data_IF_669250284567
#
_entry.id   IF_669250284567
#
_cell.length_a   1.000
_cell.length_b   1.000
_cell.length_c   1.000
_cell.angle_alpha   90.00
_cell.angle_beta   90.00
_cell.angle_gamma   90.00
#
_symmetry.space_group_name_H-M   'P 1'
#
loop_
_entity.id
_entity.type
_entity.pdbx_description
1 polymer ?
#
# COMPACT_ATOMS: atom_id res chain seq x y z
N UNK A 1 121.85 -85.70 55.72
CA UNK A 1 120.82 -85.90 54.03
C UNK A 1 119.53 -85.96 54.68
N UNK A 2 118.81 -86.60 55.57
CA UNK A 2 117.44 -86.79 55.60
C UNK A 2 116.42 -85.52 55.75
N UNK A 3 116.50 -85.15 56.79
CA UNK A 3 116.05 -83.40 57.25
C UNK A 3 115.82 -82.63 55.91
N UNK A 4 116.94 -82.53 55.07
CA UNK A 4 117.15 -81.72 54.30
C UNK A 4 116.40 -81.72 53.43
N UNK A 5 116.00 -82.66 53.23
CA UNK A 5 115.32 -83.13 52.03
C UNK A 5 113.72 -83.18 52.00
N UNK A 6 113.02 -83.31 53.51
CA UNK A 6 112.03 -82.73 53.55
C UNK A 6 111.56 -81.31 53.81
N UNK A 7 112.17 -80.92 53.92
CA UNK A 7 112.40 -79.35 54.15
C UNK A 7 112.61 -78.67 52.62
N UNK A 8 113.12 -79.12 52.11
CA UNK A 8 112.82 -78.93 50.60
C UNK A 8 111.74 -79.05 49.87
N UNK A 9 111.11 -80.54 50.34
CA UNK A 9 109.34 -80.56 49.85
C UNK A 9 108.72 -80.15 50.09
N UNK A 10 108.93 -79.68 51.65
CA UNK A 10 108.02 -78.40 52.29
C UNK A 10 107.84 -77.25 51.73
N UNK A 11 109.15 -76.75 51.27
CA UNK A 11 109.57 -75.37 50.53
C UNK A 11 108.79 -75.25 49.50
N UNK A 12 108.77 -76.78 48.65
CA UNK A 12 108.62 -77.01 47.09
C UNK A 12 107.10 -76.77 47.26
N UNK A 13 106.33 -77.28 48.25
CA UNK A 13 104.64 -77.36 48.22
C UNK A 13 104.32 -76.51 48.49
N UNK A 14 104.81 -75.34 49.31
CA UNK A 14 104.70 -73.79 49.87
C UNK A 14 104.63 -73.30 48.20
N UNK A 15 105.47 -73.77 47.66
CA UNK A 15 105.76 -72.23 46.74
C UNK A 15 104.67 -73.04 45.45
N UNK A 16 104.38 -74.17 45.41
CA UNK A 16 103.38 -74.46 44.44
C UNK A 16 102.28 -74.11 44.67
N UNK A 17 101.75 -74.13 46.18
CA UNK A 17 100.41 -73.64 46.97
C UNK A 17 100.34 -72.26 46.46
N UNK A 18 101.43 -71.25 46.62
CA UNK A 18 101.49 -70.04 46.39
C UNK A 18 101.56 -69.47 45.24
N UNK A 19 102.37 -70.49 44.62
CA UNK A 19 102.11 -70.34 42.36
C UNK A 19 100.85 -70.57 41.84
N UNK A 20 99.70 -71.57 43.09
CA UNK A 20 98.56 -71.81 42.53
C UNK A 20 97.79 -71.02 42.86
N UNK A 21 97.46 -70.25 43.87
CA UNK A 21 97.48 -69.31 44.82
C UNK A 21 97.38 -67.38 43.87
N UNK A 22 98.49 -67.40 43.17
CA UNK A 22 98.58 -66.33 42.81
C UNK A 22 98.21 -66.36 41.37
N UNK A 23 98.22 -67.53 41.01
CA UNK A 23 97.48 -67.93 39.51
C UNK A 23 96.05 -67.77 39.61
N UNK A 24 95.40 -68.42 40.41
CA UNK A 24 94.16 -68.29 40.55
C UNK A 24 93.79 -66.62 41.22
N UNK A 25 94.90 -66.22 42.08
CA UNK A 25 94.33 -64.76 42.25
C UNK A 25 94.42 -63.19 41.21
N UNK A 26 95.00 -63.94 39.98
CA UNK A 26 95.59 -63.64 38.37
C UNK A 26 94.29 -63.44 38.13
N UNK A 27 93.66 -64.67 37.46
CA UNK A 27 92.91 -65.04 37.06
C UNK A 27 91.51 -64.40 37.81
N UNK A 28 91.11 -64.28 38.76
CA UNK A 28 89.86 -63.70 39.54
C UNK A 28 90.38 -62.14 39.10
N UNK A 29 92.02 -61.44 39.55
CA UNK A 29 91.91 -59.89 39.11
C UNK A 29 91.69 -59.76 37.35
N UNK A 30 91.85 -60.79 36.48
CA UNK A 30 91.50 -60.19 34.85
C UNK A 30 89.91 -60.50 35.30
N UNK A 31 89.01 -61.41 35.47
CA UNK A 31 87.71 -61.75 35.74
C UNK A 31 86.88 -60.01 36.27
N UNK A 32 87.47 -59.56 37.71
CA UNK A 32 86.88 -58.32 38.15
C UNK A 32 87.57 -57.13 37.07
N UNK A 33 88.62 -57.05 36.23
CA UNK A 33 88.72 -56.04 35.70
C UNK A 33 88.03 -56.22 34.28
N UNK A 34 87.24 -57.21 33.58
CA UNK A 34 86.61 -57.98 32.49
C UNK A 34 85.13 -57.26 33.01
N UNK A 35 84.84 -57.41 34.43
CA UNK A 35 83.27 -57.17 34.66
C UNK A 35 82.90 -55.55 35.34
N UNK A 36 84.48 -54.77 35.42
CA UNK A 36 84.85 -53.74 35.85
C UNK A 36 84.35 -52.70 34.30
N UNK A 37 85.22 -53.29 33.14
CA UNK A 37 84.28 -53.26 31.73
C UNK A 37 83.02 -52.92 31.42
N UNK A 38 82.34 -54.32 31.84
CA UNK A 38 81.36 -54.33 31.83
C UNK A 38 80.08 -53.34 32.42
N UNK A 39 80.38 -53.09 34.05
CA UNK A 39 79.77 -52.00 34.32
C UNK A 39 80.02 -51.49 33.78
N UNK A 40 81.40 -50.22 33.17
CA UNK A 40 81.35 -49.21 32.56
C UNK A 40 80.70 -49.19 31.15
N UNK A 41 80.31 -50.24 30.79
CA UNK A 41 79.82 -49.97 29.61
C UNK A 41 78.00 -49.84 29.42
N UNK A 42 77.50 -50.92 30.45
CA UNK A 42 76.08 -50.76 31.24
C UNK A 42 76.02 -49.50 31.36
N UNK A 43 77.20 -48.60 32.41
CA UNK A 43 76.38 -46.97 32.71
C UNK A 43 76.38 -46.50 31.78
N UNK A 44 77.30 -46.50 30.83
CA UNK A 44 77.28 -45.42 29.45
C UNK A 44 75.90 -45.77 28.77
N UNK A 45 75.54 -47.47 28.54
CA UNK A 45 74.45 -47.58 27.81
C UNK A 45 72.64 -46.92 29.02
N UNK A 46 72.79 -47.24 29.85
CA UNK A 46 72.19 -46.83 30.56
C UNK A 46 71.66 -45.27 30.73
N UNK A 47 72.83 -44.48 30.99
CA UNK A 47 72.62 -43.30 30.60
C UNK A 47 72.33 -42.84 29.04
N UNK A 48 72.88 -43.28 28.12
CA UNK A 48 72.23 -42.68 26.64
C UNK A 48 70.68 -43.27 26.38
N UNK A 49 70.42 -44.42 27.55
CA UNK A 49 68.98 -44.52 27.19
C UNK A 49 68.28 -43.58 28.08
N UNK A 50 68.26 -43.25 29.05
CA UNK A 50 68.03 -42.15 30.54
C UNK A 50 67.62 -40.74 29.45
N UNK A 51 69.03 -40.71 28.53
CA UNK A 51 68.72 -39.48 27.95
C UNK A 51 67.26 -39.30 26.32
N UNK A 52 67.30 -40.47 25.94
CA UNK A 52 66.62 -40.82 24.65
C UNK A 52 65.21 -41.49 25.21
N UNK A 53 64.69 -41.63 26.71
CA UNK A 53 63.38 -41.60 27.60
C UNK A 53 63.02 -39.94 27.51
N UNK A 54 64.23 -39.26 28.19
CA UNK A 54 64.17 -38.31 28.92
C UNK A 54 63.41 -37.14 27.34
N UNK A 55 64.53 -37.13 26.07
CA UNK A 55 64.13 -36.12 24.96
C UNK A 55 62.37 -37.09 24.30
N UNK A 56 61.98 -38.32 24.64
CA UNK A 56 60.70 -38.94 23.99
C UNK A 56 60.11 -38.10 24.99
N UNK A 57 60.32 -38.08 26.31
CA UNK A 57 59.09 -37.19 27.23
C UNK A 57 59.06 -35.98 26.77
N UNK A 58 59.81 -35.02 26.67
CA UNK A 58 59.68 -33.81 25.70
C UNK A 58 58.70 -34.04 24.46
N UNK A 59 59.32 -34.43 23.80
CA UNK A 59 58.13 -34.89 22.54
C UNK A 59 56.87 -35.35 22.46
N UNK A 60 56.81 -36.27 23.83
CA UNK A 60 55.74 -36.49 23.43
C UNK A 60 54.19 -35.56 24.69
N UNK A 61 55.49 -34.76 25.40
CA UNK A 61 54.58 -33.60 26.50
C UNK A 61 54.50 -32.50 25.01
N UNK A 62 55.40 -31.69 24.44
CA UNK A 62 54.93 -31.22 22.96
C UNK A 62 53.70 -31.68 22.38
N UNK A 63 53.76 -32.79 22.26
CA UNK A 63 52.76 -33.38 21.13
C UNK A 63 51.14 -33.09 21.30
N UNK A 64 51.28 -33.03 22.80
CA UNK A 64 49.96 -33.30 23.67
C UNK A 64 49.69 -31.54 23.54
N UNK A 65 50.53 -31.30 24.48
CA UNK A 65 49.80 -29.37 24.04
C UNK A 65 49.61 -29.25 22.80
N UNK A 66 50.39 -29.45 21.42
CA UNK A 66 49.97 -29.16 20.12
C UNK A 66 48.15 -29.49 19.78
N UNK A 67 48.28 -30.94 20.43
CA UNK A 67 47.55 -31.62 20.24
C UNK A 67 46.12 -30.69 20.93
N UNK A 68 46.20 -30.52 22.09
CA UNK A 68 44.87 -29.86 22.99
C UNK A 68 45.12 -28.57 21.83
N UNK A 69 45.62 -27.43 21.99
CA UNK A 69 45.51 -26.33 20.83
C UNK A 69 44.55 -26.72 19.80
N UNK A 70 44.95 -27.80 19.39
CA UNK A 70 44.25 -28.17 17.81
C UNK A 70 42.63 -28.28 17.83
N UNK A 71 42.58 -28.70 19.47
CA UNK A 71 40.83 -29.10 19.93
C UNK A 71 40.25 -28.14 19.98
N UNK A 72 41.41 -27.16 21.11
CA UNK A 72 40.33 -26.25 21.21
C UNK A 72 40.57 -25.08 19.71
N UNK A 73 41.37 -25.16 19.02
CA UNK A 73 40.95 -24.25 16.93
C UNK A 73 39.75 -24.85 16.90
N UNK A 74 39.41 -26.55 16.91
CA UNK A 74 38.48 -27.18 16.03
C UNK A 74 36.98 -26.61 16.83
N UNK A 75 36.75 -26.71 18.19
CA UNK A 75 35.98 -26.50 18.66
C UNK A 75 35.66 -25.21 18.71
N UNK A 76 36.20 -23.77 18.74
CA UNK A 76 35.91 -22.97 18.37
C UNK A 76 35.83 -22.65 16.85
N UNK A 77 36.54 -22.83 15.76
CA UNK A 77 35.46 -22.95 14.19
C UNK A 77 34.14 -23.62 14.47
N UNK A 78 34.00 -24.87 14.86
CA UNK A 78 32.92 -25.73 14.97
C UNK A 78 31.65 -24.59 15.66
N UNK A 79 31.95 -23.87 16.41
CA UNK A 79 30.86 -22.91 17.29
C UNK A 79 30.75 -21.91 16.41
N UNK A 80 31.95 -20.92 15.14
CA UNK A 80 31.61 -20.24 14.35
C UNK A 80 30.70 -20.21 13.38
N UNK A 81 30.94 -21.77 12.95
CA UNK A 81 30.32 -22.04 11.57
C UNK A 81 28.92 -22.43 12.14
N UNK A 82 28.36 -22.37 13.27
CA UNK A 82 27.10 -22.71 13.92
C UNK A 82 26.25 -21.65 13.42
N UNK A 83 27.42 -20.18 14.75
CA UNK A 83 26.59 -19.12 14.11
C UNK A 83 26.51 -18.15 13.06
N UNK A 84 27.38 -18.90 11.89
CA UNK A 84 27.22 -18.18 10.57
C UNK A 84 25.95 -18.68 9.69
N UNK A 85 25.71 -20.36 10.00
CA UNK A 85 24.59 -21.18 9.46
C UNK A 85 22.92 -20.59 10.29
N UNK A 86 23.15 -19.97 11.76
CA UNK A 86 21.99 -19.42 12.24
C UNK A 86 21.86 -17.84 11.18
N UNK A 87 22.92 -17.09 11.26
CA UNK A 87 22.83 -15.95 10.55
C UNK A 87 22.44 -15.78 9.09
N UNK A 88 22.60 -16.82 7.98
CA UNK A 88 22.08 -18.13 7.12
C UNK A 88 20.93 -17.92 7.05
N UNK A 89 20.30 -18.62 7.90
CA UNK A 89 18.98 -18.90 8.04
C UNK A 89 18.30 -17.80 8.22
N UNK A 90 18.34 -16.70 9.64
CA UNK A 90 17.73 -15.55 9.54
C UNK A 90 18.02 -14.32 8.34
N UNK A 91 18.91 -14.78 7.94
CA UNK A 91 18.67 -13.96 6.28
C UNK A 91 18.15 -14.20 5.42
N UNK A 92 18.13 -15.73 5.04
CA UNK A 92 16.69 -16.05 4.09
C UNK A 92 15.56 -16.23 4.42
N UNK A 93 15.25 -15.92 5.77
CA UNK A 93 13.72 -15.67 6.16
C UNK A 93 12.92 -14.62 5.99
N UNK A 94 14.62 -13.48 6.54
CA UNK A 94 14.17 -12.04 6.23
C UNK A 94 13.53 -11.96 4.33
N UNK A 95 15.07 -12.15 3.87
CA UNK A 95 14.68 -12.27 2.29
C UNK A 95 13.15 -12.97 1.95
N UNK A 96 12.35 -13.54 2.31
CA UNK A 96 11.20 -14.45 2.18
C UNK A 96 9.95 -13.57 2.17
N UNK A 97 10.20 -13.08 3.74
CA UNK A 97 9.19 -12.22 4.10
C UNK A 97 9.42 -10.71 3.20
N UNK A 98 10.88 -10.06 2.66
CA UNK A 98 10.57 -8.84 1.95
C UNK A 98 9.68 -9.46 0.70
N UNK A 99 10.32 -10.48 -0.11
CA UNK A 99 10.09 -10.78 -1.06
C UNK A 99 8.06 -11.31 -1.10
N UNK A 100 7.58 -11.59 -0.48
CA UNK A 100 6.61 -11.39 0.31
C UNK A 100 5.70 -10.06 -0.42
N UNK A 101 6.32 -9.15 1.00
CA UNK A 101 5.92 -7.71 0.92
C UNK A 101 5.51 -7.07 -0.50
N UNK A 102 6.95 -7.47 -1.42
CA UNK A 102 7.04 -6.94 -2.55
C UNK A 102 6.29 -7.33 -3.64
N UNK A 103 5.43 -8.33 -4.15
CA UNK A 103 4.43 -8.81 -4.44
C UNK A 103 3.01 -8.42 -3.91
N UNK A 104 3.10 -8.04 -2.65
CA UNK A 104 2.51 -6.90 -2.20
C UNK A 104 1.82 -6.01 -2.58
N UNK A 105 2.91 -5.35 -2.79
CA UNK A 105 3.40 -3.45 -3.34
C UNK A 105 3.11 -3.03 -4.88
N UNK A 106 3.31 -4.27 -5.21
CA UNK A 106 2.82 -4.61 -7.19
C UNK A 106 1.64 -4.97 -7.33
N UNK A 107 0.80 -5.77 -6.40
CA UNK A 107 -0.84 -5.40 -6.34
C UNK A 107 -1.23 -4.70 -6.02
N UNK A 108 -0.62 -3.55 -5.04
CA UNK A 108 -1.54 -2.38 -4.51
C UNK A 108 -1.06 -1.14 -5.53
N UNK A 109 -0.20 -1.33 -6.58
CA UNK A 109 0.40 -0.41 -7.43
C UNK A 109 -0.65 -0.79 -9.11
N UNK A 110 -1.20 -1.69 -8.99
CA UNK A 110 -1.75 -2.50 -10.22
C UNK A 110 -3.20 -1.91 -9.66
N UNK A 111 -3.97 -1.58 -8.54
CA UNK A 111 -4.97 -1.18 -8.01
C UNK A 111 -4.91 -0.18 -8.35
N UNK A 112 -4.20 1.04 -7.89
CA UNK A 112 -4.16 2.64 -7.80
C UNK A 112 -4.03 3.38 -8.85
N UNK A 113 -3.23 2.17 -10.42
CA UNK A 113 -3.25 2.91 -11.65
C UNK A 113 -4.81 2.31 -11.74
N UNK A 114 -5.54 1.11 -11.89
CA UNK A 114 -7.06 0.96 -11.85
C UNK A 114 -7.93 2.04 -11.81
N UNK A 115 -7.54 2.43 -10.46
CA UNK A 115 -8.00 3.69 -10.13
C UNK A 115 -8.42 5.11 -10.31
N UNK A 116 -6.83 5.08 -11.06
CA UNK A 116 -6.57 6.04 -11.74
C UNK A 116 -7.33 6.42 -13.04
N UNK A 117 -7.36 5.48 -13.95
CA UNK A 117 -7.80 5.70 -14.98
C UNK A 117 -9.40 5.42 -14.59
N UNK A 118 -9.73 5.06 -13.56
CA UNK A 118 -11.36 5.08 -14.00
C UNK A 118 -11.99 6.66 -13.43
N UNK A 119 -10.72 7.07 -12.52
CA UNK A 119 -11.01 8.82 -12.09
C UNK A 119 -11.33 9.84 -13.26
N UNK A 120 -9.80 9.25 -14.62
CA UNK A 120 -9.86 10.15 -15.22
C UNK A 120 -11.06 10.21 -16.49
N UNK A 121 -11.11 8.78 -16.89
CA UNK A 121 -12.78 8.53 -17.49
C UNK A 121 -13.99 9.12 -17.04
N UNK A 122 -14.00 9.09 -15.82
CA UNK A 122 -15.44 9.67 -14.75
C UNK A 122 -14.86 11.46 -15.13
N UNK A 123 -13.77 11.61 -15.36
CA UNK A 123 -13.18 13.23 -15.28
C UNK A 123 -13.97 13.64 -16.53
N UNK A 124 -12.87 13.40 -17.46
CA UNK A 124 -13.19 13.38 -18.83
C UNK A 124 -14.92 13.52 -19.23
N UNK A 125 -16.13 12.32 -18.53
CA UNK A 125 -17.68 12.19 -18.66
C UNK A 125 -18.06 13.56 -17.99
N UNK A 126 -17.97 13.96 -17.37
CA UNK A 126 -18.26 14.49 -16.43
C UNK A 126 -17.81 16.33 -17.11
N UNK A 127 -16.83 16.42 -17.59
CA UNK A 127 -16.79 17.61 -18.30
C UNK A 127 -17.30 17.91 -19.84
N UNK A 128 -17.00 16.52 -20.44
CA UNK A 128 -18.22 16.43 -21.38
C UNK A 128 -19.69 17.36 -21.43
N UNK A 129 -19.88 16.40 -20.70
CA UNK A 129 -21.43 16.33 -20.63
C UNK A 129 -21.70 17.88 -19.79
N UNK A 130 -20.84 18.22 -19.03
CA UNK A 130 -21.50 19.54 -18.06
C UNK A 130 -21.27 20.69 -19.36
N UNK A 131 -19.95 20.62 -20.18
CA UNK A 131 -19.43 21.53 -21.53
C UNK A 131 -20.06 21.02 -22.92
N UNK A 132 -21.50 20.08 -22.41
CA UNK A 132 -22.08 19.47 -24.14
C UNK A 132 -23.06 20.82 -24.36
N UNK A 133 -22.62 20.86 -26.16
CA UNK A 133 -23.13 21.68 -27.03
C UNK A 133 -24.51 21.55 -27.44
N UNK A 134 -25.37 22.62 -26.90
CA UNK A 134 -26.78 21.90 -27.38
C UNK A 134 -27.32 23.03 -28.64
N UNK A 135 -26.42 23.86 -29.32
CA UNK A 135 -26.51 24.58 -30.64
C UNK A 135 -27.35 23.82 -31.61
N UNK A 136 -27.10 22.62 -31.94
CA UNK A 136 -27.78 21.30 -33.20
C UNK A 136 -29.27 21.31 -32.30
N UNK A 137 -29.49 21.51 -31.57
CA UNK A 137 -30.59 20.65 -31.21
C UNK A 137 -31.70 21.83 -30.70
N UNK A 138 -32.94 21.24 -31.54
CA UNK A 138 -34.30 21.88 -32.25
C UNK A 138 -34.92 22.87 -31.09
N UNK A 139 -35.30 21.98 -29.62
CA UNK A 139 -35.83 22.82 -28.81
C UNK A 139 -35.10 24.10 -28.03
N UNK A 140 -33.42 24.41 -28.32
CA UNK A 140 -32.65 25.33 -28.25
C UNK A 140 -33.46 27.20 -28.65
N UNK A 141 -33.75 26.79 -30.37
CA UNK A 141 -34.35 28.00 -30.54
C UNK A 141 -35.92 28.32 -29.50
N UNK A 142 -36.68 27.44 -29.41
CA UNK A 142 -37.59 27.91 -29.08
C UNK A 142 -37.34 28.33 -27.06
N UNK A 143 -36.79 27.67 -26.71
CA UNK A 143 -36.26 28.03 -25.49
C UNK A 143 -35.53 29.15 -25.07
N UNK A 144 -34.43 30.05 -25.98
CA UNK A 144 -34.01 31.16 -26.61
C UNK A 144 -35.12 32.11 -26.56
N UNK A 145 -35.89 31.81 -27.75
CA UNK A 145 -36.91 32.78 -28.09
C UNK A 145 -38.14 33.00 -27.20
N UNK A 146 -38.51 32.18 -26.43
CA UNK A 146 -39.53 32.12 -24.97
C UNK A 146 -39.10 32.36 -23.64
N UNK A 147 -37.98 31.91 -23.15
CA UNK A 147 -37.59 31.96 -21.86
C UNK A 147 -35.81 32.44 -21.93
N UNK A 148 -35.62 33.44 -22.51
CA UNK A 148 -34.26 33.73 -22.35
C UNK A 148 -34.84 35.32 -22.35
N UNK A 149 -35.07 36.34 -21.31
CA UNK A 149 -35.03 37.52 -20.65
C UNK A 149 -34.12 38.13 -20.18
N UNK A 150 -33.70 39.24 -21.62
CA UNK A 150 -32.57 39.80 -21.89
C UNK A 150 -31.15 39.11 -20.87
N UNK A 151 -30.54 39.08 -20.01
CA UNK A 151 -29.22 38.47 -19.29
C UNK A 151 -30.21 37.50 -18.46
N UNK A 152 -31.43 36.97 -18.16
CA UNK A 152 -31.68 35.80 -17.00
C UNK A 152 -32.84 34.86 -17.84
N UNK A 153 -32.27 33.64 -17.47
CA UNK A 153 -33.18 32.45 -18.18
C UNK A 153 -34.24 32.00 -17.14
N UNK A 154 -35.20 31.91 -17.75
CA UNK A 154 -36.34 31.90 -17.29
C UNK A 154 -36.42 29.77 -17.06
N UNK A 155 -35.81 29.38 -16.19
CA UNK A 155 -35.43 28.26 -15.89
C UNK A 155 -36.78 27.34 -16.33
N UNK A 156 -37.76 27.43 -15.20
CA UNK A 156 -39.62 26.64 -15.02
C UNK A 156 -39.92 26.82 -16.86
N UNK A 157 -39.91 27.81 -17.22
CA UNK A 157 -40.07 28.21 -18.99
C UNK A 157 -39.55 27.31 -19.49
N UNK A 158 -38.04 27.06 -19.32
CA UNK A 158 -37.21 25.93 -20.86
C UNK A 158 -38.14 24.31 -19.89
N UNK A 159 -38.14 24.61 -18.81
CA UNK A 159 -38.21 22.88 -18.29
C UNK A 159 -39.72 22.26 -18.84
N UNK A 160 -40.52 23.51 -18.95
CA UNK A 160 -41.90 23.38 -18.84
C UNK A 160 -41.76 23.14 -20.56
N UNK A 161 -41.28 24.24 -21.62
CA UNK A 161 -41.32 23.82 -22.89
C UNK A 161 -40.78 22.17 -23.30
N UNK A 162 -39.80 21.92 -22.80
CA UNK A 162 -39.27 20.83 -22.75
C UNK A 162 -40.16 19.33 -22.51
N UNK A 163 -40.78 19.46 -21.40
CA UNK A 163 -41.92 18.17 -21.53
C UNK A 163 -42.76 18.73 -21.81
N UNK A 164 -43.94 19.68 -22.49
CA UNK A 164 -45.12 19.62 -23.32
C UNK A 164 -44.63 19.99 -24.42
N UNK A 165 -44.01 20.47 -25.00
CA UNK A 165 -43.67 20.63 -26.37
C UNK A 165 -42.53 19.72 -26.97
N UNK A 166 -41.48 19.14 -26.11
CA UNK A 166 -40.88 18.13 -26.74
C UNK A 166 -41.08 17.03 -26.30
N UNK A 167 -42.04 16.42 -25.25
CA UNK A 167 -42.37 15.23 -24.60
C UNK A 167 -40.75 14.66 -23.81
N UNK A 168 -40.32 15.61 -23.15
CA UNK A 168 -39.50 15.18 -22.27
C UNK A 168 -40.32 14.76 -20.81
N UNK A 169 -39.77 13.24 -20.57
CA UNK A 169 -40.48 12.66 -19.15
C UNK A 169 -39.45 11.75 -18.25
N UNK A 170 -39.81 11.92 -16.68
CA UNK A 170 -39.30 11.31 -15.78
C UNK A 170 -39.13 9.50 -16.42
N UNK A 171 -37.93 8.90 -16.35
CA UNK A 171 -37.79 7.87 -16.76
C UNK A 171 -37.14 6.51 -15.74
N UNK A 172 -38.07 5.46 -14.80
CA UNK A 172 -37.04 5.17 -13.50
C UNK A 172 -36.66 4.35 -14.77
N UNK A 173 -34.65 4.04 -14.63
CA UNK A 173 -34.45 2.95 -15.42
C UNK A 173 -33.77 1.87 -14.05
N UNK A 174 -33.43 0.73 -14.64
CA UNK A 174 -33.71 -0.30 -13.40
C UNK A 174 -32.21 -0.35 -12.91
N UNK A 175 -31.19 0.19 -13.39
CA UNK A 175 -29.51 -0.43 -13.86
C UNK A 175 -29.18 1.45 -13.02
N UNK A 176 -29.73 2.30 -12.73
CA UNK A 176 -29.97 2.98 -11.95
C UNK A 176 -28.16 3.82 -12.27
N UNK A 177 -27.93 4.14 -13.92
CA UNK A 177 -27.05 4.29 -14.07
C UNK A 177 -26.90 6.10 -15.19
N UNK A 178 -26.37 6.84 -14.61
CA UNK A 178 -26.00 8.12 -15.43
C UNK A 178 -25.93 8.51 -16.54
N UNK A 179 -26.78 8.37 -17.19
CA UNK A 179 -27.01 8.66 -18.86
C UNK A 179 -26.24 9.84 -18.86
N UNK A 180 -24.90 9.59 -20.36
CA UNK A 180 -24.80 11.34 -20.70
C UNK A 180 -26.12 12.20 -21.20
N UNK A 181 -25.91 12.94 -21.48
CA UNK A 181 -26.77 14.48 -22.16
C UNK A 181 -27.11 14.08 -23.28
N UNK A 182 -26.17 13.51 -24.19
CA UNK A 182 -26.81 12.73 -25.80
C UNK A 182 -27.91 11.98 -25.62
N UNK A 183 -27.58 10.73 -24.96
CA UNK A 183 -28.61 9.63 -24.12
C UNK A 183 -29.61 10.20 -23.94
N UNK A 184 -29.85 11.09 -22.91
CA UNK A 184 -30.92 12.02 -22.15
C UNK A 184 -31.62 11.86 -23.13
N UNK A 185 -31.27 13.08 -24.08
CA UNK A 185 -31.58 13.53 -24.81
C UNK A 185 -33.03 12.93 -26.19
N UNK A 186 -31.92 11.39 -26.37
CA UNK A 186 -32.51 10.32 -27.75
C UNK A 186 -33.81 9.85 -26.62
N UNK A 187 -33.45 9.43 -25.28
CA UNK A 187 -34.54 8.81 -24.18
C UNK A 187 -35.86 9.87 -24.29
N UNK A 188 -35.37 10.88 -24.13
CA UNK A 188 -36.06 12.47 -23.93
C UNK A 188 -36.48 12.18 -22.52
N UNK A 189 -35.62 11.91 -21.86
CA UNK A 189 -36.07 12.18 -20.33
C UNK A 189 -34.93 11.21 -19.42
N UNK A 190 -35.02 10.56 -18.31
CA UNK A 190 -34.23 10.21 -17.38
C UNK A 190 -34.94 10.08 -16.20
N UNK A 191 -33.84 9.73 -15.09
CA UNK A 191 -34.61 9.92 -13.32
C UNK A 191 -33.63 11.24 -13.07
N UNK A 192 -33.73 11.20 -11.50
CA UNK A 192 -33.40 12.50 -11.04
C UNK A 192 -32.14 12.92 -11.22
N UNK A 193 -30.90 12.00 -11.14
CA UNK A 193 -29.33 12.47 -12.06
C UNK A 193 -29.47 13.06 -13.13
N UNK A 194 -29.88 12.15 -14.08
CA UNK A 194 -30.10 12.43 -15.52
C UNK A 194 -30.61 13.94 -15.84
N UNK A 195 -31.98 13.94 -15.34
CA UNK A 195 -32.17 15.69 -15.37
C UNK A 195 -31.28 16.63 -14.15
N UNK A 196 -30.97 16.31 -13.50
CA UNK A 196 -30.11 17.01 -12.65
C UNK A 196 -28.45 17.38 -13.62
N UNK A 197 -27.92 16.52 -14.43
CA UNK A 197 -26.80 16.63 -15.43
C UNK A 197 -27.40 17.38 -16.67
N UNK A 198 -28.52 17.04 -17.12
CA UNK A 198 -29.00 17.91 -18.13
C UNK A 198 -29.07 19.15 -18.22
N UNK A 199 -29.89 19.50 -17.13
CA UNK A 199 -29.71 20.89 -16.43
C UNK A 199 -28.72 21.33 -16.33
N UNK A 200 -28.06 20.90 -15.74
CA UNK A 200 -27.08 21.89 -15.29
C UNK A 200 -26.02 22.02 -16.71
N UNK A 201 -25.71 21.34 -17.31
CA UNK A 201 -25.58 21.70 -19.21
C UNK A 201 -25.85 22.88 -19.40
N UNK A 202 -27.80 22.33 -19.42
CA UNK A 202 -27.96 23.33 -20.47
C UNK A 202 -27.58 25.17 -19.90
N UNK A 203 -27.63 25.10 -18.15
CA UNK A 203 -27.58 26.53 -17.68
C UNK A 203 -26.36 26.81 -18.08
N UNK A 204 -24.99 26.14 -18.27
CA UNK A 204 -23.49 26.31 -18.44
C UNK A 204 -24.01 26.58 -20.32
N UNK A 205 -24.72 25.98 -21.07
CA UNK A 205 -24.98 26.08 -22.27
C UNK A 205 -24.88 27.50 -22.54
N UNK A 206 -26.45 28.28 -21.91
CA UNK A 206 -26.57 29.32 -22.06
C UNK A 206 -25.94 30.55 -21.19
N UNK A 207 -25.13 30.22 -19.94
CA UNK A 207 -24.00 31.15 -19.73
C UNK A 207 -22.50 31.08 -20.95
N UNK A 208 -22.30 30.01 -21.31
CA UNK A 208 -21.23 30.46 -21.91
C UNK A 208 -21.84 31.24 -23.49
N UNK A 209 -22.73 30.66 -24.23
CA UNK A 209 -23.50 31.19 -25.86
C UNK A 209 -24.17 32.19 -25.42
N UNK A 210 -24.88 32.58 -24.16
CA UNK A 210 -26.19 34.01 -24.18
C UNK A 210 -25.66 35.02 -23.24
N UNK A 211 -24.05 34.41 -22.63
CA UNK A 211 -24.18 35.54 -21.15
C UNK A 211 -25.12 35.82 -20.08
N UNK A 212 -25.68 34.77 -19.87
CA UNK A 212 -26.59 35.33 -18.83
C UNK A 212 -26.20 35.27 -17.32
N UNK A 213 -26.51 36.66 -16.68
CA UNK A 213 -25.79 36.78 -15.35
C UNK A 213 -27.29 36.33 -14.19
N UNK A 214 -28.36 35.78 -14.51
CA UNK A 214 -29.22 35.42 -13.50
C UNK A 214 -30.12 33.93 -14.08
N UNK A 215 -30.17 33.26 -13.29
CA UNK A 215 -31.67 32.31 -13.57
C UNK A 215 -32.49 32.64 -12.73
N UNK A 216 -34.05 32.46 -13.48
CA UNK A 216 -35.25 32.56 -12.80
C UNK A 216 -35.96 31.33 -12.31
N UNK A 217 -36.20 31.29 -11.03
CA UNK A 217 -36.89 29.84 -10.55
C UNK A 217 -38.32 30.80 -10.05
N UNK A 218 -39.11 29.14 -9.58
CA UNK A 218 -39.76 29.65 -9.12
C UNK A 218 -40.03 29.21 -7.36
N UNK A 219 -40.65 30.01 -6.70
CA UNK A 219 -41.41 29.58 -5.62
C UNK A 219 -42.45 29.35 -4.93
N UNK A 220 -43.12 28.17 -4.34
CA UNK A 220 -44.20 28.11 -3.66
C UNK A 220 -45.03 29.81 -2.94
N UNK A 221 -46.31 29.92 -3.75
CA UNK A 221 -46.50 31.50 -2.86
C UNK A 221 -47.90 31.80 -3.00
N UNK A 222 -48.81 31.17 -2.20
CA UNK A 222 -50.16 31.28 -2.26
C UNK A 222 -50.62 32.64 -2.99
N UNK A 223 -51.59 32.82 -4.04
CA UNK A 223 -52.27 33.55 -4.58
C UNK A 223 -51.63 34.82 -5.48
N UNK A 224 -50.44 34.07 -5.74
CA UNK A 224 -49.25 34.77 -6.97
C UNK A 224 -49.41 33.84 -8.28
N UNK A 225 -49.36 34.27 -9.19
CA UNK A 225 -49.16 33.59 -11.11
C UNK A 225 -47.62 33.59 -11.24
N UNK A 226 -46.96 32.61 -11.59
CA UNK A 226 -45.14 32.81 -11.80
C UNK A 226 -45.49 32.37 -13.08
N UNK A 227 -45.57 33.43 -14.36
CA UNK A 227 -45.43 33.47 -15.64
C UNK A 227 -44.31 32.35 -16.31
N UNK A 228 -44.72 31.72 -17.15
CA UNK A 228 -43.96 30.91 -18.51
C UNK A 228 -43.41 31.62 -19.69
N UNK A 229 -44.54 31.67 -20.30
CA UNK A 229 -44.22 32.04 -21.26
C UNK A 229 -45.81 32.20 -22.43
N UNK A 230 -45.83 33.23 -23.35
CA UNK A 230 -47.05 32.81 -24.15
C UNK A 230 -47.04 32.30 -25.60
N UNK A 231 -48.17 31.76 -26.11
CA UNK A 231 -48.03 31.19 -27.44
C UNK A 231 -49.19 31.60 -28.14
N UNK A 232 -49.36 32.50 -29.02
CA UNK A 232 -50.72 33.06 -29.35
C UNK A 232 -50.93 34.08 -28.11
N UNK A 233 -52.20 33.77 -28.03
CA UNK A 233 -53.53 33.84 -27.15
C UNK A 233 -53.46 33.19 -25.42
N UNK A 234 -52.46 32.26 -25.50
CA UNK A 234 -52.46 31.63 -24.78
C UNK A 234 -51.28 31.88 -23.89
N UNK A 235 -51.77 32.05 -22.20
CA UNK A 235 -50.62 32.51 -21.11
C UNK A 235 -50.26 30.71 -20.78
N UNK A 236 -49.05 30.77 -20.42
CA UNK A 236 -48.79 29.83 -19.36
C UNK A 236 -48.21 29.83 -18.05
N UNK A 237 -48.30 29.89 -17.33
CA UNK A 237 -48.28 30.10 -15.71
C UNK A 237 -48.03 28.87 -14.84
N UNK A 238 -47.62 29.10 -13.71
CA UNK A 238 -47.97 28.02 -12.12
C UNK A 238 -48.50 29.08 -11.81
N UNK A 239 -49.72 28.81 -11.41
CA UNK A 239 -50.39 29.15 -9.94
C UNK A 239 -49.63 28.91 -8.26
N UNK A 240 -50.20 29.86 -7.60
CA UNK A 240 -49.77 30.06 -6.44
C UNK A 240 -48.10 29.73 -6.46
N UNK A 241 -47.50 30.82 -7.23
CA UNK A 241 -46.00 30.88 -7.38
C UNK A 241 -45.31 32.03 -7.94
N UNK A 242 -44.00 32.18 -7.00
CA UNK A 242 -43.42 33.26 -7.79
C UNK A 242 -42.13 33.61 -7.73
N UNK A 243 -41.63 34.37 -8.57
CA UNK A 243 -40.24 34.50 -9.25
C UNK A 243 -39.35 34.56 -8.26
N UNK A 244 -38.06 33.92 -8.54
CA UNK A 244 -36.87 33.34 -7.37
C UNK A 244 -35.43 33.78 -8.47
N UNK A 245 -34.78 35.23 -8.20
CA UNK A 245 -33.74 35.26 -9.42
C UNK A 245 -32.78 34.93 -8.41
N UNK A 246 -31.83 34.37 -8.97
CA UNK A 246 -30.27 33.69 -8.57
C UNK A 246 -29.32 34.16 -9.68
N UNK A 247 -27.96 34.68 -8.74
CA UNK A 247 -27.22 35.60 -9.78
C UNK A 247 -26.06 34.35 -9.45
N UNK A 248 -26.07 33.94 -11.11
CA UNK A 248 -24.55 33.31 -11.54
C UNK A 248 -23.85 33.58 -11.47
N UNK A 249 -23.46 34.96 -11.17
CA UNK A 249 -21.84 35.84 -10.97
C UNK A 249 -21.65 34.90 -9.48
N UNK A 250 -22.25 35.01 -8.53
CA UNK A 250 -22.09 34.55 -6.90
C UNK A 250 -22.31 33.37 -6.89
N UNK A 251 -22.63 32.34 -7.84
CA UNK A 251 -22.92 30.96 -7.82
C UNK A 251 -22.44 30.38 -9.01
N UNK A 252 -20.77 30.42 -9.44
CA UNK A 252 -20.20 30.30 -10.26
C UNK A 252 -20.61 28.43 -10.51
N UNK A 253 -20.32 27.70 -9.60
CA UNK A 253 -20.34 26.18 -9.68
C UNK A 253 -21.77 25.37 -9.24
N UNK A 254 -21.63 24.73 -10.35
CA UNK A 254 -22.65 23.46 -10.35
C UNK A 254 -22.47 22.43 -9.85
N UNK A 255 -23.37 22.06 -8.92
CA UNK A 255 -23.03 20.46 -8.06
C UNK A 255 -24.62 19.75 -8.31
N UNK A 256 -24.68 18.35 -8.35
CA UNK A 256 -25.99 17.73 -8.48
C UNK A 256 -25.41 17.12 -6.86
N UNK A 257 -26.87 17.10 -6.39
CA UNK A 257 -26.70 16.62 -4.73
C UNK A 257 -27.73 16.23 -4.81
N UNK A 258 -27.24 14.10 -4.92
CA UNK A 258 -28.35 13.09 -4.70
C UNK A 258 -28.45 13.11 -2.90
N UNK A 259 -29.81 12.55 -2.66
CA UNK A 259 -30.09 12.59 -1.21
C UNK A 259 -31.14 11.40 -1.08
N UNK A 260 -31.35 10.51 0.69
CA UNK A 260 -32.28 9.93 0.73
C UNK A 260 -33.48 10.45 1.03
N UNK A 261 -35.03 10.71 0.31
CA UNK A 261 -35.86 11.39 0.58
C UNK A 261 -37.06 10.40 1.32
N UNK A 262 -36.92 9.02 1.44
CA UNK A 262 -37.49 8.04 2.38
C UNK A 262 -36.57 6.77 2.25
N UNK A 263 -37.18 6.10 2.77
CA UNK A 263 -36.54 4.35 2.83
C UNK A 263 -35.95 3.57 1.78
N UNK A 264 -36.75 4.31 0.61
CA UNK A 264 -37.00 3.23 -0.67
C UNK A 264 -36.10 3.97 -1.95
N UNK A 265 -36.40 5.71 -1.64
CA UNK A 265 -36.29 6.75 -2.87
C UNK A 265 -35.35 7.50 -2.48
N UNK A 266 -34.14 7.50 -3.76
CA UNK A 266 -33.43 8.60 -3.56
C UNK A 266 -33.79 9.69 -4.49
N UNK A 267 -33.23 10.96 -4.18
CA UNK A 267 -33.40 12.13 -5.16
C UNK A 267 -32.44 12.77 -5.51
N UNK A 268 -32.40 13.77 -6.85
CA UNK A 268 -30.97 14.62 -6.86
C UNK A 268 -31.54 15.70 -7.68
N UNK A 269 -30.79 16.81 -6.95
CA UNK A 269 -31.02 18.22 -7.03
C UNK A 269 -29.85 19.08 -7.26
N UNK A 270 -29.85 20.14 -8.00
CA UNK A 270 -28.98 20.77 -8.33
C UNK A 270 -28.43 22.39 -7.10
N UNK A 271 -27.36 22.30 -6.75
CA UNK A 271 -26.53 23.29 -6.02
C UNK A 271 -25.94 23.79 -6.54
N UNK A 272 -26.43 25.21 -7.10
CA UNK A 272 -25.70 26.69 -7.56
C UNK A 272 -24.86 27.13 -5.80
N UNK A 273 -23.59 26.88 -6.33
CA UNK A 273 -22.70 27.10 -5.02
C UNK A 273 -21.47 28.18 -5.85
N UNK A 274 -20.60 29.15 -5.19
CA UNK A 274 -19.84 29.91 -5.25
C UNK A 274 -18.57 29.54 -5.16
N UNK A 275 -18.48 28.25 -4.63
CA UNK A 275 -17.32 27.64 -4.95
C UNK A 275 -17.84 25.62 -4.91
N UNK A 276 -16.85 25.22 -5.23
CA UNK A 276 -16.98 23.35 -5.97
C UNK A 276 -17.14 22.73 -3.83
N UNK A 277 -18.59 22.43 -4.55
CA UNK A 277 -18.71 21.74 -2.90
C UNK A 277 -18.10 20.37 -2.78
N UNK A 278 -17.33 20.34 -1.54
CA UNK A 278 -16.57 19.30 -0.91
C UNK A 278 -17.02 18.57 0.02
N UNK A 279 -17.45 17.53 -0.08
CA UNK A 279 -17.92 16.62 1.37
C UNK A 279 -17.24 16.88 2.85
N UNK A 280 -16.06 17.07 2.94
CA UNK A 280 -15.79 17.65 3.99
C UNK A 280 -15.97 18.96 4.14
N UNK A 281 -16.09 19.80 3.54
CA UNK A 281 -16.66 21.12 4.26
C UNK A 281 -18.09 21.55 3.61
N UNK A 282 -19.23 20.60 4.14
CA UNK A 282 -20.55 21.43 3.26
C UNK A 282 -21.14 22.53 3.99
N UNK A 283 -20.88 22.65 5.51
CA UNK A 283 -21.12 23.51 6.33
C UNK A 283 -20.05 25.23 5.62
N UNK A 284 -19.98 25.41 5.01
CA UNK A 284 -18.76 26.41 4.57
C UNK A 284 -19.15 26.93 3.12
N UNK A 285 -19.62 26.24 2.66
CA UNK A 285 -20.12 26.52 0.83
C UNK A 285 -21.45 27.30 1.28
N UNK A 286 -21.67 28.40 0.23
CA UNK A 286 -22.82 29.05 0.36
C UNK A 286 -23.57 28.34 -1.09
N UNK A 287 -24.56 27.57 -1.11
CA UNK A 287 -25.31 27.27 -2.06
C UNK A 287 -27.08 27.50 -2.25
N UNK A 288 -27.16 27.34 -3.18
CA UNK A 288 -28.89 27.72 -3.38
C UNK A 288 -29.39 26.37 -4.49
N UNK A 289 -30.33 25.59 -3.50
CA UNK A 289 -31.02 24.22 -4.19
C UNK A 289 -31.94 24.55 -5.23
N UNK A 290 -31.61 23.62 -6.15
CA UNK A 290 -32.84 24.53 -7.45
C UNK A 290 -33.81 22.63 -7.79
N UNK A 291 -34.66 22.39 -8.19
CA UNK A 291 -35.26 21.28 -8.66
C UNK A 291 -35.21 21.43 -10.19
N UNK A 292 -34.37 20.21 -10.85
CA UNK A 292 -34.00 20.36 -11.93
C UNK A 292 -35.50 19.51 -13.11
N UNK A 293 -36.24 18.83 -12.55
CA UNK A 293 -37.47 18.70 -12.92
C UNK A 293 -38.29 19.76 -13.00
N UNK A 294 -38.84 21.17 -12.25
CA UNK A 294 -39.36 21.93 -12.27
C UNK A 294 -39.29 23.74 -12.33
N UNK A 295 -37.72 23.42 -12.33
CA UNK A 295 -37.13 24.70 -11.87
C UNK A 295 -37.81 25.47 -10.39
N UNK A 296 -38.05 24.44 -9.73
CA UNK A 296 -38.08 25.44 -8.34
C UNK A 296 -37.29 25.38 -7.44
N UNK A 297 -37.31 26.77 -7.05
CA UNK A 297 -36.53 27.04 -5.69
C UNK A 297 -36.56 25.98 -4.05
N UNK A 298 -35.32 25.03 -4.11
CA UNK A 298 -35.74 24.44 -3.05
C UNK A 298 -35.42 24.97 -1.25
N UNK A 299 -34.12 25.92 -1.28
CA UNK A 299 -33.92 26.32 -0.53
C UNK A 299 -32.54 26.97 -0.33
N UNK A 300 -31.91 26.70 0.34
CA UNK A 300 -30.38 27.30 0.68
C UNK A 300 -30.02 25.38 1.43
N UNK A 301 -28.58 25.12 0.69
CA UNK A 301 -27.77 24.26 1.31
C UNK A 301 -27.73 23.67 2.82
N UNK A 302 -27.58 25.09 3.61
CA UNK A 302 -27.35 25.02 5.13
C UNK A 302 -28.78 24.43 5.98
N UNK A 303 -29.73 25.08 5.07
CA UNK A 303 -31.49 24.60 6.14
C UNK A 303 -31.79 22.91 5.30
N UNK A 304 -31.21 22.95 4.10
CA UNK A 304 -31.40 21.54 3.57
C UNK A 304 -30.70 20.44 4.31
N UNK A 305 -29.53 20.83 4.81
CA UNK A 305 -28.31 19.74 5.81
C UNK A 305 -29.08 19.77 6.88
N UNK A 306 -29.67 20.61 7.46
CA UNK A 306 -30.29 20.22 9.17
C UNK A 306 -31.68 18.91 8.78
N UNK A 307 -32.28 18.75 7.28
CA UNK A 307 -33.04 18.11 7.42
C UNK A 307 -33.01 16.50 6.39
N UNK A 308 -32.00 16.78 5.72
CA UNK A 308 -31.24 15.65 4.91
C UNK A 308 -30.01 15.10 4.77
N UNK A 309 -29.64 13.88 4.38
CA UNK A 309 -28.38 13.51 4.58
C UNK A 309 -27.95 13.34 3.09
N UNK A 310 -27.04 13.95 2.20
CA UNK A 310 -26.70 13.40 1.60
C UNK A 310 -25.63 12.63 1.15
N UNK A 311 -25.59 11.93 0.04
CA UNK A 311 -24.95 10.92 -0.02
C UNK A 311 -24.26 10.75 -1.50
N UNK A 312 -24.57 11.44 -2.90
CA UNK A 312 -24.11 11.88 -3.92
C UNK A 312 -23.22 13.18 -3.87
N UNK A 313 -22.33 13.77 -4.37
CA UNK A 313 -21.99 15.05 -4.96
C UNK A 313 -21.63 15.00 -6.60
N UNK A 314 -22.29 14.96 -7.32
CA UNK A 314 -21.45 15.10 -8.55
C UNK A 314 -20.98 16.24 -9.30
N UNK A 315 -19.74 16.87 -9.32
CA UNK A 315 -19.41 18.08 -10.54
C UNK A 315 -18.92 17.86 -11.27
N UNK A 316 -18.09 18.99 -12.35
CA UNK A 316 -17.20 18.94 -13.06
C UNK A 316 -16.07 18.05 -13.54
N UNK A 317 -15.34 18.42 -11.93
CA UNK A 317 -14.12 17.90 -11.58
C UNK A 317 -14.68 16.12 -11.23
N UNK A 318 -15.18 16.12 -10.31
CA UNK A 318 -15.58 14.36 -10.35
C UNK A 318 -16.83 14.49 -9.38
N UNK A 319 -16.83 13.24 -8.60
CA UNK A 319 -17.85 11.91 -8.43
C UNK A 319 -17.39 12.14 -6.77
N UNK A 320 -18.28 12.64 -5.53
CA UNK A 320 -17.99 12.17 -3.99
C UNK A 320 -19.21 11.45 -3.56
N UNK A 321 -18.63 10.14 -2.88
CA UNK A 321 -19.88 9.38 -2.56
C UNK A 321 -19.74 9.27 -1.15
N UNK A 322 -20.48 9.36 0.08
CA UNK A 322 -20.27 9.99 1.32
C UNK A 322 -21.04 8.55 2.03
N UNK A 323 -21.31 6.87 1.47
CA UNK A 323 -21.43 5.88 1.90
C UNK A 323 -21.56 5.14 1.22
N UNK A 324 -20.55 3.48 1.37
CA UNK A 324 -20.85 2.82 0.68
C UNK A 324 -22.32 1.99 0.10
N UNK A 325 -22.11 1.72 -1.32
CA UNK A 325 -23.14 0.82 -1.48
C UNK A 325 -24.20 1.30 -3.23
N UNK A 326 -23.79 2.46 -3.47
CA UNK A 326 -24.77 2.93 -4.67
C UNK A 326 -23.45 2.79 -5.76
N UNK A 327 -23.96 2.12 -6.44
CA UNK A 327 -23.04 2.21 -7.87
C UNK A 327 -23.62 2.71 -9.11
N UNK A 328 -23.59 3.93 -8.85
CA UNK A 328 -24.00 5.13 -10.21
C UNK A 328 -23.20 4.86 -11.24
N UNK A 329 -22.38 4.13 -11.34
CA UNK A 329 -21.38 4.22 -12.37
C UNK A 329 -21.21 2.80 -12.63
N UNK A 330 -21.16 2.31 -13.84
CA UNK A 330 -20.82 1.20 -14.42
C UNK A 330 -18.42 0.70 -14.43
#
# INVERSE_FOLDING_TARGET
MRFSFILLIILISISVLYFQKYEEAKELYIKLENLNKTIENLEILNSELLNKLENLSIKYENLSYEYKRLEDLYSNLSLEYKNLTEQYNNLKSMYEILKKENEEYKKLAMYYEILHNLSLERHKFLSENFNYDFSSKPFIKTVKDKCLLENKLNLPCAINILKEKYSYKYISDKDDELSSVEEFINKKGGDCEDWSLFVSSLINYFVRNYKIDYIILYEQKIGYNFYLYKEGDIEYYYQDATSKNINLIEYKYQNIICYIRNQTEGHCIIALSNEYINPLNLNKVKAVLLEPQSGEYIGNLKEFLEKNIIYIIINELDIYYRQRGWNLWK
#
